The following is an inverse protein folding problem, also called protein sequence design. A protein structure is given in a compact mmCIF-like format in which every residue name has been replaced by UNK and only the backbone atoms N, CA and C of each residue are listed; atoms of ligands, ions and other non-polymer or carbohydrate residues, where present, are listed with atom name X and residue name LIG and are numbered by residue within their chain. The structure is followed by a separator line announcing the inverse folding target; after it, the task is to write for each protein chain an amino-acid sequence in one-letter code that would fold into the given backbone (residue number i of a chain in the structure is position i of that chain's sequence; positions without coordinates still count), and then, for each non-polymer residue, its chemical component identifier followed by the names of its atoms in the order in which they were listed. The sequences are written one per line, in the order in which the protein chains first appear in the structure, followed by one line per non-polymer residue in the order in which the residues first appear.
data_IF_547827043462
#
_entry.id   IF_547827043462
#
_cell.length_a   1.000
_cell.length_b   1.000
_cell.length_c   1.000
_cell.angle_alpha   90.00
_cell.angle_beta   90.00
_cell.angle_gamma   90.00
#
_symmetry.space_group_name_H-M   'P 1'
#
loop_
_entity.id
_entity.type
_entity.pdbx_description
1 polymer ?
#
# COMPACT_ATOMS: atom_id res chain seq x y z
N UNK A 1 -0.20 -8.51 27.40
CA UNK A 1 -0.36 -7.43 28.36
C UNK A 1 -0.08 -7.00 27.11
N UNK A 2 -0.94 -5.09 27.07
CA UNK A 2 -1.26 -4.29 26.36
C UNK A 2 0.25 -3.50 25.81
N UNK A 3 1.14 -3.46 24.60
CA UNK A 3 1.90 -2.95 24.53
C UNK A 3 2.36 -1.79 24.74
N UNK A 4 2.72 -1.12 25.81
CA UNK A 4 2.36 0.13 26.47
C UNK A 4 3.72 1.06 25.30
N UNK A 5 3.50 1.36 24.49
CA UNK A 5 4.50 2.03 23.56
C UNK A 5 3.38 3.61 23.44
N UNK A 6 4.00 4.19 23.24
CA UNK A 6 3.50 5.57 23.00
C UNK A 6 3.23 5.81 21.65
N UNK A 7 1.63 5.79 21.00
CA UNK A 7 1.83 6.25 20.12
C UNK A 7 1.61 7.84 19.44
N UNK A 8 2.42 8.49 18.96
CA UNK A 8 2.62 9.68 18.41
C UNK A 8 3.16 9.48 17.04
N UNK A 9 2.66 10.41 16.09
CA UNK A 9 2.66 10.46 14.57
C UNK A 9 2.16 11.84 14.13
N UNK A 10 2.46 12.67 13.89
CA UNK A 10 1.97 13.70 13.30
C UNK A 10 2.58 14.24 11.93
N UNK A 11 3.66 13.93 11.65
CA UNK A 11 3.85 13.46 10.25
C UNK A 11 4.81 12.74 9.62
N UNK A 12 5.73 12.81 8.47
CA UNK A 12 6.22 11.10 7.98
C UNK A 12 7.51 11.43 8.14
N UNK A 13 8.17 12.43 8.76
CA UNK A 13 9.90 13.03 8.96
C UNK A 13 10.41 13.16 9.86
N UNK A 14 9.24 13.89 11.33
CA UNK A 14 9.95 13.74 12.38
C UNK A 14 10.70 12.35 13.09
N UNK A 15 11.62 12.42 13.80
CA UNK A 15 12.53 11.30 14.33
C UNK A 15 12.00 10.04 14.48
N UNK A 16 11.93 9.17 13.60
CA UNK A 16 11.57 7.35 13.83
C UNK A 16 11.86 6.53 15.30
N UNK A 17 10.81 6.34 16.15
CA UNK A 17 11.23 5.68 17.31
C UNK A 17 10.88 4.66 17.55
N UNK A 18 10.02 4.12 17.14
CA UNK A 18 9.03 2.96 17.10
C UNK A 18 8.49 3.12 15.70
N UNK A 19 8.42 1.54 14.99
CA UNK A 19 8.16 0.76 13.21
C UNK A 19 7.28 -0.02 13.61
N UNK A 20 6.09 -0.54 12.88
CA UNK A 20 6.07 -1.53 12.61
C UNK A 20 6.34 -1.81 11.32
N UNK A 21 6.95 -3.33 10.92
CA UNK A 21 7.13 -3.93 10.12
C UNK A 21 6.17 -5.10 9.33
N UNK A 22 5.78 -4.87 8.03
CA UNK A 22 5.04 -6.05 7.49
C UNK A 22 5.66 -7.04 6.96
N UNK A 23 5.34 -8.38 7.21
CA UNK A 23 5.61 -9.59 6.57
C UNK A 23 5.01 -10.60 5.78
N UNK A 24 5.61 -11.44 5.49
CA UNK A 24 5.45 -12.56 4.43
C UNK A 24 5.13 -13.60 5.01
N UNK A 25 4.34 -14.69 4.16
CA UNK A 25 4.21 -16.33 4.40
C UNK A 25 5.60 -16.97 4.38
N UNK A 26 5.87 -17.69 5.55
CA UNK A 26 6.88 -19.05 5.63
C UNK A 26 6.75 -19.89 4.56
N UNK A 27 7.78 -20.45 4.37
CA UNK A 27 7.88 -21.35 2.79
C UNK A 27 6.83 -22.78 3.11
N UNK A 28 6.31 -22.77 4.02
CA UNK A 28 5.61 -24.45 4.66
C UNK A 28 4.15 -23.88 3.73
N UNK A 29 3.95 -22.56 3.98
CA UNK A 29 2.77 -21.91 3.66
C UNK A 29 2.12 -22.55 2.28
N UNK A 30 3.52 -22.49 1.27
CA UNK A 30 3.50 -23.19 -0.09
C UNK A 30 3.10 -24.59 -0.26
N UNK A 31 3.56 -25.65 0.85
CA UNK A 31 3.59 -27.25 0.68
C UNK A 31 2.74 -27.51 0.14
N UNK A 32 1.35 -27.31 0.21
CA UNK A 32 0.17 -27.75 -0.72
C UNK A 32 0.30 -27.80 -2.35
N UNK A 33 1.27 -26.66 -2.87
CA UNK A 33 1.54 -26.85 -4.07
C UNK A 33 2.43 -28.00 -4.92
N UNK A 34 1.81 -28.60 -5.56
CA UNK A 34 2.71 -29.64 -5.95
C UNK A 34 3.68 -29.50 -7.42
N UNK A 35 3.12 -28.86 -8.49
CA UNK A 35 3.85 -28.52 -8.98
C UNK A 35 5.23 -27.71 -8.64
N UNK A 36 6.35 -28.51 -9.11
CA UNK A 36 7.65 -27.74 -8.56
C UNK A 36 8.07 -26.43 -9.12
N UNK A 37 7.59 -26.20 -10.33
CA UNK A 37 7.54 -25.16 -11.36
C UNK A 37 7.30 -24.31 -10.61
N UNK A 38 5.93 -23.77 -10.58
CA UNK A 38 5.26 -23.06 -9.28
C UNK A 38 6.05 -22.66 -7.96
N UNK A 39 5.88 -24.11 -7.13
CA UNK A 39 6.17 -23.78 -5.52
C UNK A 39 7.86 -22.83 -5.94
N UNK A 40 8.46 -23.17 -6.50
CA UNK A 40 9.76 -23.07 -6.22
C UNK A 40 9.63 -21.22 -6.59
N UNK A 41 9.44 -21.12 -7.64
CA UNK A 41 9.34 -19.28 -8.25
C UNK A 41 8.48 -18.50 -6.73
N UNK A 42 7.27 -19.03 -6.34
CA UNK A 42 6.76 -18.41 -5.30
C UNK A 42 7.76 -18.61 -4.35
N UNK A 43 8.48 -19.61 -3.33
CA UNK A 43 9.08 -19.88 -2.48
C UNK A 43 10.50 -19.10 -2.83
N UNK A 44 10.83 -18.72 -3.80
CA UNK A 44 11.63 -17.73 -4.00
C UNK A 44 11.16 -16.72 -3.79
N UNK A 45 10.53 -15.77 -4.23
CA UNK A 45 9.83 -14.51 -4.01
C UNK A 45 9.64 -14.53 -2.45
N UNK A 46 8.85 -15.89 -1.64
CA UNK A 46 8.78 -15.41 0.04
C UNK A 46 10.17 -14.88 0.41
N UNK A 47 10.52 -15.96 0.07
CA UNK A 47 12.38 -15.74 1.01
C UNK A 47 12.80 -15.16 0.74
N UNK A 48 13.31 -14.63 -0.53
CA UNK A 48 13.99 -13.30 -0.69
C UNK A 48 13.38 -11.81 -0.31
N UNK A 49 12.10 -12.06 -0.16
CA UNK A 49 11.14 -10.73 0.16
C UNK A 49 11.77 -10.73 2.26
N UNK A 50 11.58 -12.08 2.33
CA UNK A 50 11.80 -12.49 4.10
C UNK A 50 13.00 -12.12 4.56
N UNK A 51 14.46 -12.46 3.65
CA UNK A 51 16.04 -11.31 3.62
C UNK A 51 15.62 -10.26 3.37
N UNK A 52 15.25 -9.68 2.35
CA UNK A 52 15.18 -8.02 2.72
C UNK A 52 14.14 -7.43 3.81
N UNK A 53 13.22 -7.99 4.42
CA UNK A 53 12.47 -7.69 5.46
C UNK A 53 13.70 -7.40 6.72
N UNK A 54 14.44 -8.90 6.94
CA UNK A 54 15.33 -9.07 8.45
C UNK A 54 16.51 -8.16 7.85
N UNK A 55 16.99 -7.71 6.80
CA UNK A 55 17.80 -6.85 6.55
C UNK A 55 17.57 -5.36 7.15
N UNK A 56 16.66 -5.38 6.47
CA UNK A 56 15.98 -3.78 6.71
C UNK A 56 15.80 -3.78 8.56
N UNK A 57 15.17 -4.64 9.05
CA UNK A 57 15.37 -4.39 10.51
C UNK A 57 16.55 -4.28 11.10
N UNK A 58 17.60 -4.75 10.95
CA UNK A 58 18.78 -4.79 11.15
C UNK A 58 19.21 -3.64 10.90
N UNK A 59 18.77 -2.79 9.62
CA UNK A 59 19.38 -1.00 9.21
C UNK A 59 19.06 -0.34 10.18
N UNK A 60 17.08 -0.18 10.93
CA UNK A 60 16.27 0.04 11.80
C UNK A 60 17.08 0.19 12.81
N UNK A 61 16.87 -1.42 13.23
CA UNK A 61 17.65 -1.36 14.68
C UNK A 61 18.95 -0.86 14.66
N UNK A 62 19.96 -0.86 14.13
CA UNK A 62 20.87 0.10 13.59
C UNK A 62 21.17 1.25 13.87
N UNK A 63 20.21 2.19 13.25
CA UNK A 63 18.95 3.73 13.33
C UNK A 63 18.65 4.29 14.76
N UNK A 64 18.65 3.00 15.86
CA UNK A 64 18.16 3.23 17.42
C UNK A 64 16.42 3.29 17.48
N UNK A 65 15.89 3.01 15.92
CA UNK A 65 14.55 2.39 16.33
C UNK A 65 14.12 1.12 16.48
N UNK A 66 13.18 1.28 17.54
CA UNK A 66 12.08 -0.06 17.80
C UNK A 66 11.27 -0.36 16.63
N UNK A 67 11.99 -1.95 16.69
CA UNK A 67 10.73 -2.61 15.38
C UNK A 67 9.75 -3.35 16.07
N UNK A 68 8.54 -3.58 15.46
CA UNK A 68 7.72 -4.51 15.82
C UNK A 68 7.15 -4.91 14.17
N UNK A 69 7.27 -6.14 14.63
CA UNK A 69 7.00 -7.24 13.22
C UNK A 69 5.47 -8.12 13.71
N UNK A 70 4.47 -8.42 13.13
CA UNK A 70 3.70 -9.69 13.01
C UNK A 70 4.05 -10.40 12.33
N UNK A 71 4.01 -11.85 12.98
CA UNK A 71 3.86 -12.83 11.71
C UNK A 71 2.68 -12.78 10.67
N UNK A 72 2.27 -13.51 9.95
CA UNK A 72 1.09 -13.57 9.58
C UNK A 72 0.15 -14.71 10.97
N UNK A 73 0.57 -15.67 11.63
CA UNK A 73 0.04 -16.42 12.55
C UNK A 73 -0.37 -15.78 13.28
N UNK A 74 0.51 -14.89 13.68
CA UNK A 74 -0.05 -13.70 14.87
C UNK A 74 -1.03 -12.82 14.40
N UNK A 75 -1.14 -12.43 13.23
CA UNK A 75 -2.59 -11.91 12.88
C UNK A 75 -3.61 -12.15 12.74
N UNK A 76 -3.28 -14.01 12.60
CA UNK A 76 -4.10 -14.52 12.46
C UNK A 76 -4.69 -15.62 11.12
N UNK A 77 -3.81 -15.42 10.40
CA UNK A 77 -3.81 -15.79 9.00
C UNK A 77 -3.54 -17.29 9.41
N UNK A 78 -4.18 -18.20 8.17
CA UNK A 78 -3.82 -19.68 7.95
C UNK A 78 -2.52 -20.37 7.68
N UNK A 79 -1.96 -21.10 8.01
CA UNK A 79 -0.58 -21.85 8.35
C UNK A 79 -0.54 -22.05 6.73
N UNK A 80 -1.61 -22.45 5.89
CA UNK A 80 -1.39 -23.63 4.52
C UNK A 80 -2.22 -22.74 3.59
N UNK A 81 -1.86 -22.58 2.33
CA UNK A 81 -2.61 -22.23 1.17
C UNK A 81 -4.20 -23.44 1.07
N UNK A 82 -3.55 -24.31 1.34
CA UNK A 82 -4.44 -25.37 1.44
C UNK A 82 -5.86 -24.88 2.35
N UNK A 83 -5.67 -24.32 3.25
CA UNK A 83 -6.69 -24.05 4.33
C UNK A 83 -7.41 -22.85 3.83
N UNK A 84 -6.61 -22.00 2.75
CA UNK A 84 -7.78 -21.32 1.91
C UNK A 84 -8.68 -21.87 0.72
N UNK A 85 -7.98 -22.93 0.18
CA UNK A 85 -8.62 -23.12 -1.30
C UNK A 85 -8.69 -25.58 -1.04
N UNK A 86 -9.83 -25.67 -2.01
CA UNK A 86 -9.72 -26.99 -2.14
C UNK A 86 -9.14 -27.55 -2.89
N UNK A 87 -8.27 -28.04 -2.20
CA UNK A 87 -7.06 -28.65 -3.30
C UNK A 87 -7.28 -30.42 -3.55
N UNK A 88 -8.14 -30.27 -4.75
CA UNK A 88 -7.77 -31.97 -5.19
C UNK A 88 -6.91 -32.21 -5.79
N UNK A 89 -5.59 -33.54 -5.90
CA UNK A 89 -4.94 -34.16 -6.49
C UNK A 89 -4.15 -33.12 -7.11
N UNK A 90 -3.72 -32.40 -6.59
CA UNK A 90 -2.79 -31.38 -7.02
C UNK A 90 -3.27 -30.57 -8.43
N UNK A 91 -4.30 -30.33 -8.49
CA UNK A 91 -4.58 -29.17 -9.14
C UNK A 91 -5.66 -28.01 -7.81
N UNK A 92 -5.71 -27.25 -8.06
CA UNK A 92 -6.39 -25.75 -7.75
C UNK A 92 -7.77 -26.27 -8.23
N UNK A 93 -8.88 -26.45 -6.73
CA UNK A 93 -9.77 -26.96 -6.73
C UNK A 93 -10.69 -25.68 -6.71
N UNK A 94 -12.19 -25.77 -7.12
CA UNK A 94 -13.22 -24.10 -6.91
C UNK A 94 -12.66 -23.56 -5.39
N UNK A 95 -11.84 -22.41 -5.57
CA UNK A 95 -12.02 -21.98 -4.29
C UNK A 95 -13.19 -21.72 -3.39
N UNK A 96 -13.14 -21.85 -1.89
CA UNK A 96 -14.57 -21.83 -1.18
C UNK A 96 -13.66 -20.07 -1.09
N UNK A 97 -15.26 -19.52 -1.16
CA UNK A 97 -15.14 -18.43 -0.64
C UNK A 97 -15.04 -18.12 0.39
N UNK A 98 -14.21 -17.74 1.36
CA UNK A 98 -13.85 -17.53 2.55
C UNK A 98 -15.44 -17.19 3.34
N UNK A 99 -15.85 -18.05 3.89
CA UNK A 99 -17.41 -18.73 4.28
C UNK A 99 -17.75 -17.87 5.61
N UNK A 100 -16.08 -17.88 6.18
CA UNK A 100 -16.38 -17.56 7.92
C UNK A 100 -15.68 -16.14 7.80
N UNK A 101 -15.85 -15.42 7.10
CA UNK A 101 -15.48 -13.89 7.35
C UNK A 101 -16.74 -13.34 6.29
N UNK A 102 -18.24 -13.17 6.69
CA UNK A 102 -19.10 -12.56 5.52
C UNK A 102 -18.56 -11.37 5.32
N UNK A 103 -17.77 -10.53 6.68
CA UNK A 103 -17.53 -9.28 6.36
C UNK A 103 -16.80 -8.86 5.00
N UNK A 104 -15.52 -9.55 5.08
CA UNK A 104 -15.23 -9.91 3.47
C UNK A 104 -15.42 -10.40 2.38
N UNK A 105 -15.81 -11.67 2.68
CA UNK A 105 -16.79 -11.47 1.19
C UNK A 105 -17.80 -10.62 0.96
N UNK A 106 -18.70 -9.41 1.88
CA UNK A 106 -19.45 -8.23 1.05
C UNK A 106 -18.41 -7.36 0.65
N UNK A 107 -16.66 -7.38 0.91
CA UNK A 107 -15.71 -6.50 0.55
C UNK A 107 -15.45 -7.16 -1.25
N UNK A 108 -15.70 -8.59 -1.37
CA UNK A 108 -15.11 -9.15 -2.19
C UNK A 108 -16.57 -8.90 -3.44
N UNK A 109 -17.00 -8.45 -3.44
CA UNK A 109 -18.66 -8.71 -4.52
C UNK A 109 -18.33 -7.12 -5.22
N UNK A 110 -17.83 -6.04 -4.33
CA UNK A 110 -17.87 -4.95 -4.71
C UNK A 110 -16.40 -4.75 -5.71
N UNK A 111 -15.50 -5.65 -5.36
CA UNK A 111 -14.33 -5.34 -5.89
C UNK A 111 -14.36 -5.85 -7.25
N UNK A 112 -14.90 -7.04 -7.36
CA UNK A 112 -14.98 -8.20 -8.54
C UNK A 112 -15.97 -7.29 -9.86
N UNK A 113 -16.79 -6.38 -9.58
CA UNK A 113 -17.55 -5.44 -10.50
C UNK A 113 -16.51 -4.57 -11.28
N UNK A 114 -15.44 -3.84 -10.20
CA UNK A 114 -14.67 -2.87 -10.34
C UNK A 114 -13.29 -3.85 -11.28
N UNK A 115 -12.81 -3.70 -12.43
CA UNK A 115 -11.76 -4.89 -12.95
C UNK A 115 -10.21 -3.65 -12.03
N UNK A 116 -10.81 -2.91 -11.64
CA UNK A 116 -9.56 -2.19 -10.97
C UNK A 116 -8.95 -2.55 -9.53
N UNK A 117 -10.17 -3.97 -9.16
CA UNK A 117 -9.10 -4.46 -8.11
C UNK A 117 -9.80 -5.42 -8.05
N UNK A 118 -8.85 -6.87 -8.53
CA UNK A 118 -9.08 -8.31 -8.12
C UNK A 118 -9.21 -8.44 -7.11
N UNK A 119 -10.12 -8.65 -6.12
CA UNK A 119 -10.14 -8.70 -5.00
C UNK A 119 -10.27 -10.34 -5.26
N UNK A 120 -9.59 -11.55 -4.75
CA UNK A 120 -9.40 -12.42 -4.96
C UNK A 120 -10.19 -13.49 -5.21
N UNK A 121 -10.55 -13.79 -6.54
CA UNK A 121 -11.59 -14.70 -6.73
C UNK A 121 -11.52 -16.21 -5.94
N UNK A 122 -10.70 -16.29 -5.37
CA UNK A 122 -9.82 -17.39 -5.07
C UNK A 122 -9.86 -17.76 -3.59
N UNK A 123 -9.96 -16.65 -3.23
CA UNK A 123 -10.02 -16.44 -1.09
C UNK A 123 -8.69 -16.39 -0.62
N UNK A 124 -7.75 -16.55 -1.42
CA UNK A 124 -6.59 -16.93 -0.81
C UNK A 124 -5.74 -15.15 -0.56
N UNK A 125 -5.62 -14.69 0.38
CA UNK A 125 -4.77 -13.62 0.74
C UNK A 125 -3.70 -13.33 0.55
N UNK A 126 -3.14 -11.86 0.45
CA UNK A 126 -2.27 -11.65 -0.16
C UNK A 126 -1.34 -11.34 1.21
N UNK A 127 0.53 -11.26 1.80
CA UNK A 127 0.58 -11.64 2.94
C UNK A 127 0.24 -10.07 3.73
N UNK A 128 0.73 -10.19 4.44
CA UNK A 128 0.47 -8.76 5.68
C UNK A 128 1.64 -8.41 5.27
N UNK A 129 2.09 -7.84 3.63
CA UNK A 129 3.32 -6.99 3.81
C UNK A 129 3.06 -5.18 3.58
N UNK A 130 2.17 -5.03 2.87
CA UNK A 130 2.17 -3.37 2.53
C UNK A 130 0.94 -3.16 4.05
N UNK A 131 1.33 -3.19 5.43
CA UNK A 131 0.48 -2.67 6.61
C UNK A 131 0.29 -1.48 6.82
N UNK A 132 0.60 -0.36 5.71
CA UNK A 132 0.34 0.62 5.62
C UNK A 132 -0.84 1.23 5.11
N UNK A 133 -1.39 0.27 4.32
CA UNK A 133 -2.79 -0.47 3.54
C UNK A 133 -3.78 -0.54 4.27
N UNK A 134 -3.38 -0.87 5.23
CA UNK A 134 -4.96 -1.34 6.73
C UNK A 134 -4.78 -0.08 7.52
N UNK A 135 -3.48 0.53 7.93
CA UNK A 135 -4.06 1.44 9.17
C UNK A 135 -3.13 3.02 8.77
N UNK A 136 -3.50 4.04 9.35
CA UNK A 136 -2.40 4.93 9.51
C UNK A 136 -2.60 6.07 11.00
N UNK A 137 -1.21 5.72 11.27
CA UNK A 137 -1.47 6.33 12.67
C UNK A 137 -1.49 8.03 12.18
N UNK A 138 -2.40 8.70 13.25
CA UNK A 138 -2.55 10.12 13.32
C UNK A 138 -2.64 10.40 14.45
N UNK A 139 -1.86 11.64 14.97
CA UNK A 139 -1.13 12.04 16.59
C UNK A 139 -0.98 10.58 17.06
N UNK A 140 -2.21 10.70 18.38
CA UNK A 140 -2.07 9.91 19.32
C UNK A 140 -2.78 8.27 19.23
N UNK A 141 -3.51 8.30 18.05
CA UNK A 141 -4.29 7.27 17.25
C UNK A 141 -4.07 6.65 15.96
N UNK A 142 -3.95 5.06 16.13
CA UNK A 142 -3.90 4.36 15.31
C UNK A 142 -5.50 4.26 14.57
N UNK A 143 -5.63 4.63 13.20
CA UNK A 143 -6.95 5.03 12.46
C UNK A 143 -6.76 3.63 11.48
N UNK A 144 -7.49 2.75 11.74
CA UNK A 144 -7.50 1.65 10.57
C UNK A 144 -8.66 2.17 9.41
N UNK A 145 -8.01 1.61 8.60
CA UNK A 145 -8.73 2.06 7.21
C UNK A 145 -9.82 1.54 6.78
N UNK A 146 -10.22 1.78 5.95
CA UNK A 146 -11.49 0.98 4.74
C UNK A 146 -11.08 0.44 4.04
N UNK A 147 -9.82 0.16 3.77
CA UNK A 147 -9.25 -0.85 2.74
C UNK A 147 -9.81 -1.97 2.70
N UNK A 148 -10.53 -2.26 1.74
CA UNK A 148 -11.10 -3.56 1.26
C UNK A 148 -10.54 -5.00 0.88
N UNK A 149 -9.26 -5.21 1.63
CA UNK A 149 -8.45 -6.44 2.03
C UNK A 149 -8.92 -7.73 3.47
N UNK A 150 -8.21 -8.46 2.82
CA UNK A 150 -8.75 -9.31 3.88
C UNK A 150 -7.69 -9.33 4.97
N UNK A 151 -6.50 -8.68 4.73
CA UNK A 151 -5.31 -8.25 5.75
C UNK A 151 -5.80 -7.11 6.82
N UNK A 152 -7.28 -5.89 6.58
CA UNK A 152 -6.88 -4.96 7.44
C UNK A 152 -8.23 -5.50 8.41
N UNK A 153 -9.33 -6.61 8.03
CA UNK A 153 -9.81 -7.02 9.47
C UNK A 153 -8.92 -7.87 10.47
N UNK A 154 -8.17 -8.38 10.09
CA UNK A 154 -6.91 -8.97 10.80
C UNK A 154 -5.86 -8.40 11.88
N UNK A 155 -5.39 -7.11 10.89
CA UNK A 155 -4.99 -5.97 11.63
C UNK A 155 -5.63 -5.00 12.42
N UNK A 156 -7.02 -4.79 11.99
CA UNK A 156 -7.78 -3.56 13.22
C UNK A 156 -7.84 -4.93 14.91
N UNK A 157 -8.24 -6.20 14.25
CA UNK A 157 -8.33 -6.60 15.94
C UNK A 157 -7.46 -6.93 16.58
N UNK A 158 -6.09 -7.39 15.63
CA UNK A 158 -4.56 -7.70 16.68
C UNK A 158 -4.42 -6.03 17.09
N UNK A 159 -4.20 -5.09 16.53
CA UNK A 159 -3.52 -4.03 17.17
C UNK A 159 -4.54 -3.37 17.90
N UNK A 160 -5.76 -3.77 18.33
CA UNK A 160 -6.95 -3.33 19.10
C UNK A 160 -6.08 -3.83 20.56
N UNK A 161 -5.78 -5.28 20.40
CA UNK A 161 -5.83 -5.99 21.44
C UNK A 161 -4.36 -5.88 21.73
N UNK A 162 -3.15 -5.16 21.00
CA UNK A 162 -2.23 -4.61 21.66
C UNK A 162 -2.43 -3.15 22.13
N UNK A 163 -3.26 -2.06 21.75
CA UNK A 163 -2.72 -0.77 21.63
C UNK A 163 -4.37 -0.19 22.15
N UNK A 164 -5.45 -1.22 22.24
CA UNK A 164 -6.35 -0.71 22.88
C UNK A 164 -7.33 0.36 22.68
N UNK A 165 -7.67 1.55 23.31
CA UNK A 165 -8.56 2.46 22.73
C UNK A 165 -7.60 3.60 22.15
N UNK A 166 -6.68 3.55 21.83
CA UNK A 166 -5.90 4.45 20.61
C UNK A 166 -6.05 3.71 19.42
N UNK A 167 -6.52 2.52 19.29
CA UNK A 167 -7.02 2.09 18.13
C UNK A 167 -8.63 2.26 17.31
N UNK A 168 -9.01 3.53 16.27
CA UNK A 168 -9.96 3.89 16.34
C UNK A 168 -10.44 2.96 14.79
N UNK A 169 -11.23 2.39 14.86
CA UNK A 169 -11.68 1.36 13.98
C UNK A 169 -12.57 1.70 12.98
N UNK A 170 -12.38 2.53 12.34
CA UNK A 170 -13.36 2.79 10.88
C UNK A 170 -13.99 1.60 9.76
N UNK A 171 -13.40 0.67 9.56
CA UNK A 171 -13.93 -0.22 9.11
C UNK A 171 -15.71 -0.51 9.14
N UNK A 172 -15.87 -0.19 10.91
CA UNK A 172 -17.24 -0.54 11.04
C UNK A 172 -18.10 0.94 10.75
N UNK A 173 -17.79 2.08 9.75
CA UNK A 173 -18.75 2.97 9.73
C UNK A 173 -19.21 2.99 7.79
N UNK A 174 -19.08 1.99 7.57
CA UNK A 174 -19.86 1.53 6.06
C UNK A 174 -21.03 1.79 6.56
N UNK A 175 -22.05 1.47 7.39
CA UNK A 175 -23.36 1.78 7.34
C UNK A 175 -24.07 3.46 7.08
N UNK A 176 -23.18 4.11 7.48
CA UNK A 176 -23.80 5.71 6.96
C UNK A 176 -23.04 6.36 6.25
N UNK A 177 -22.17 6.56 5.73
CA UNK A 177 -21.71 6.96 4.25
C UNK A 177 -21.49 6.26 3.13
N UNK A 178 -22.49 7.08 2.13
CA UNK A 178 -22.80 6.70 0.85
C UNK A 178 -21.56 7.30 -0.12
N UNK A 179 -20.28 7.00 -0.10
CA UNK A 179 -19.42 7.31 -0.93
C UNK A 179 -19.58 6.74 -2.44
N UNK A 180 -19.80 7.54 -3.10
CA UNK A 180 -20.47 7.28 -4.58
C UNK A 180 -18.74 7.38 -5.25
N UNK A 181 -18.21 6.04 -6.17
CA UNK A 181 -17.49 6.95 -6.95
C UNK A 181 -17.80 7.57 -8.29
N UNK A 182 -16.83 8.95 -8.56
CA UNK A 182 -17.39 9.90 -9.35
C UNK A 182 -16.75 8.92 -10.51
N UNK A 183 -17.78 8.41 -11.65
CA UNK A 183 -17.55 8.06 -13.47
C UNK A 183 -16.49 9.02 -13.76
N UNK A 184 -16.96 10.10 -13.73
CA UNK A 184 -15.78 11.48 -13.86
C UNK A 184 -14.38 10.99 -13.33
N UNK A 185 -13.97 11.30 -12.40
CA UNK A 185 -12.88 10.74 -11.93
C UNK A 185 -12.37 9.09 -12.28
N UNK A 186 -13.04 8.47 -12.37
CA UNK A 186 -12.35 6.99 -13.23
C UNK A 186 -11.99 6.84 -14.77
N UNK A 187 -12.87 8.00 -15.05
CA UNK A 187 -11.81 8.50 -16.60
C UNK A 187 -10.67 9.24 -16.62
N UNK A 188 -11.13 10.47 -15.82
CA UNK A 188 -10.05 11.54 -15.73
C UNK A 188 -8.39 10.73 -15.37
N UNK A 189 -8.66 9.33 -14.23
CA UNK A 189 -7.56 8.46 -14.27
C UNK A 189 -7.07 7.78 -15.12
N UNK A 190 -8.33 7.48 -16.08
CA UNK A 190 -7.59 6.46 -16.75
C UNK A 190 -6.87 7.35 -17.92
N UNK A 191 -7.35 8.32 -18.40
CA UNK A 191 -6.79 8.99 -19.40
C UNK A 191 -5.28 9.76 -19.01
N UNK A 192 -5.21 9.92 -17.34
CA UNK A 192 -3.93 10.48 -17.42
C UNK A 192 -2.33 9.19 -16.88
N UNK A 193 -3.09 8.12 -17.06
CA UNK A 193 -2.36 6.72 -17.20
C UNK A 193 -2.39 6.46 -18.43
N UNK A 194 -3.20 6.72 -19.48
CA UNK A 194 -2.93 6.44 -20.95
C UNK A 194 -3.42 5.02 -20.96
N UNK A 195 -4.90 4.58 -20.45
CA UNK A 195 -5.98 3.70 -19.98
C UNK A 195 -6.94 3.76 -20.99
N UNK A 196 -7.37 2.38 -21.78
CA UNK A 196 -8.61 3.24 -22.50
C UNK A 196 -9.57 2.43 -21.67
N UNK A 197 -10.71 3.03 -21.33
CA UNK A 197 -11.48 2.47 -20.46
C UNK A 197 -12.48 2.15 -21.44
N UNK A 198 -13.52 0.48 -21.37
CA UNK A 198 -14.79 0.34 -22.31
C UNK A 198 -15.92 1.05 -21.60
N UNK A 199 -16.93 1.53 -22.94
CA UNK A 199 -17.63 1.69 -22.61
C UNK A 199 -18.94 0.74 -22.16
N UNK A 200 -18.52 -0.70 -21.95
CA UNK A 200 -19.40 -1.35 -20.94
C UNK A 200 -18.67 -1.70 -19.94
N UNK A 201 -17.46 -1.47 -19.35
CA UNK A 201 -16.90 -0.96 -18.27
C UNK A 201 -17.71 -0.10 -17.38
N UNK A 202 -18.00 1.35 -18.16
CA UNK A 202 -18.54 2.73 -17.70
C UNK A 202 -20.13 2.32 -17.38
N UNK A 203 -20.54 1.83 -18.30
CA UNK A 203 -22.01 1.33 -18.18
C UNK A 203 -22.07 0.53 -16.58
N UNK A 204 -21.19 -0.51 -16.64
CA UNK A 204 -21.05 -1.48 -15.13
C UNK A 204 -20.50 -0.70 -13.99
N UNK A 205 -19.73 0.02 -13.93
CA UNK A 205 -19.72 0.93 -13.18
C UNK A 205 -20.62 1.91 -12.60
N UNK A 206 -21.62 2.66 -13.51
CA UNK A 206 -22.82 3.50 -13.83
C UNK A 206 -23.91 2.64 -12.80
N UNK A 207 -24.24 1.08 -13.07
CA UNK A 207 -25.01 -0.06 -12.48
C UNK A 207 -24.54 0.12 -11.12
N UNK A 208 -23.23 0.22 -10.81
CA UNK A 208 -22.80 -0.62 -9.44
C UNK A 208 -22.79 1.00 -8.62
N UNK A 209 -22.43 1.98 -9.15
CA UNK A 209 -22.69 3.56 -8.22
C UNK A 209 -23.89 3.40 -7.48
N UNK A 210 -24.76 2.64 -8.39
CA UNK A 210 -26.93 2.83 -8.02
C UNK A 210 -27.14 1.81 -6.52
N UNK A 211 -26.37 0.70 -6.78
CA UNK A 211 -26.46 -0.59 -6.07
C UNK A 211 -26.08 -0.51 -4.99
N UNK A 212 -24.28 0.41 -4.77
CA UNK A 212 -23.64 -0.26 -3.68
C UNK A 212 -22.85 0.64 -3.32
N UNK A 213 -22.57 1.33 -2.04
CA UNK A 213 -21.51 2.30 -1.21
C UNK A 213 -20.70 1.39 -1.41
N UNK A 214 -19.85 2.24 -2.38
CA UNK A 214 -18.17 2.20 -2.47
C UNK A 214 -17.54 2.79 -1.32
N UNK A 215 -17.42 2.21 -0.14
CA UNK A 215 -16.51 2.52 1.00
C UNK A 215 -15.43 2.59 0.77
N UNK A 216 -14.58 3.35 0.64
CA UNK A 216 -12.83 2.90 0.32
C UNK A 216 -11.96 4.23 0.68
N UNK A 217 -11.21 4.34 1.26
CA UNK A 217 -10.08 5.07 1.86
C UNK A 217 -9.27 4.61 2.14
N UNK A 218 -7.93 4.54 1.47
CA UNK A 218 -6.50 3.96 2.41
C UNK A 218 -5.74 4.57 3.33
N UNK A 219 -5.02 4.11 4.00
CA UNK A 219 -4.08 5.58 4.69
C UNK A 219 -2.82 5.81 3.32
N UNK A 220 -2.17 5.16 2.80
CA UNK A 220 -1.70 5.89 1.70
C UNK A 220 -2.17 6.89 0.90
N UNK A 221 -3.48 6.51 0.78
CA UNK A 221 -4.17 8.46 -0.02
C UNK A 221 -3.83 9.64 1.03
N UNK A 222 -3.43 9.59 2.30
CA UNK A 222 -3.19 10.54 3.03
C UNK A 222 -1.84 10.63 3.66
N UNK A 223 -1.41 12.05 3.43
CA UNK A 223 0.01 12.55 3.63
C UNK A 223 0.14 13.32 4.66
N UNK A 224 0.58 12.93 6.08
CA UNK A 224 0.55 13.92 7.27
C UNK A 224 1.51 14.90 7.53
N UNK A 225 1.45 16.22 7.39
CA UNK A 225 2.33 17.63 7.91
C UNK A 225 2.05 18.41 8.99
N UNK A 226 1.96 17.85 9.97
CA UNK A 226 1.36 18.22 11.38
C UNK A 226 0.04 18.67 11.41
N UNK A 227 -0.04 19.61 11.60
CA UNK A 227 -2.12 19.73 11.61
C UNK A 227 -2.75 19.82 10.05
N UNK A 228 -1.80 19.99 8.99
CA UNK A 228 -2.40 19.43 7.55
C UNK A 228 -1.96 18.30 7.27
N UNK A 229 -3.22 18.04 6.13
CA UNK A 229 -3.20 16.14 6.00
C UNK A 229 -3.47 16.43 3.99
N UNK A 230 -2.84 15.95 3.53
CA UNK A 230 -3.50 16.01 2.05
C UNK A 230 -3.58 14.82 1.90
N UNK A 231 -5.05 15.09 1.05
CA UNK A 231 -5.86 13.67 0.86
C UNK A 231 -6.35 13.42 -0.55
N UNK A 232 -5.56 12.19 -1.27
CA UNK A 232 -5.77 11.89 -2.67
C UNK A 232 -7.35 11.90 -2.44
N UNK A 233 -8.12 12.04 -3.26
CA UNK A 233 -9.51 11.89 -3.46
C UNK A 233 -10.30 10.97 -4.07
N UNK A 234 -9.45 10.70 -5.40
CA UNK A 234 -9.92 10.27 -6.88
C UNK A 234 -11.06 9.20 -6.12
N UNK A 235 -10.93 8.13 -5.33
CA UNK A 235 -11.89 6.95 -4.85
C UNK A 235 -12.99 7.23 -4.21
N UNK A 236 -12.66 8.41 -3.39
CA UNK A 236 -14.49 8.72 -2.62
C UNK A 236 -13.90 10.74 -2.31
N UNK A 237 -14.62 11.21 -2.93
CA UNK A 237 -14.28 12.66 -3.09
C UNK A 237 -15.29 13.03 -1.86
N UNK A 238 -16.19 12.49 -1.48
CA UNK A 238 -16.51 13.27 -0.07
C UNK A 238 -15.82 12.42 1.18
N UNK A 239 -15.18 12.07 1.27
CA UNK A 239 -14.76 11.52 2.58
C UNK A 239 -14.10 12.54 3.19
N UNK A 240 -13.46 13.44 2.50
CA UNK A 240 -13.28 14.87 3.56
C UNK A 240 -14.51 15.33 4.69
N UNK A 241 -15.00 15.70 3.81
CA UNK A 241 -16.39 16.58 4.51
C UNK A 241 -17.05 15.60 5.04
N UNK A 242 -17.53 14.48 4.95
CA UNK A 242 -18.77 13.61 5.68
C UNK A 242 -17.94 12.99 6.78
N UNK A 243 -16.61 12.34 6.64
CA UNK A 243 -16.08 11.56 7.32
C UNK A 243 -14.90 12.56 8.17
N UNK A 244 -13.99 12.60 7.52
CA UNK A 244 -12.43 12.94 8.00
C UNK A 244 -12.56 14.36 9.01
N UNK A 245 -13.22 15.42 8.15
CA UNK A 245 -13.32 16.67 9.53
C UNK A 245 -14.24 16.95 10.66
N UNK A 246 -15.34 15.81 9.77
CA UNK A 246 -16.61 15.55 10.91
C UNK A 246 -15.88 15.06 12.20
N UNK A 247 -14.91 13.81 11.90
CA UNK A 247 -14.15 13.21 13.05
C UNK A 247 -12.43 13.63 13.09
N UNK A 248 -11.80 14.60 12.51
CA UNK A 248 -10.59 15.40 13.32
C UNK A 248 -10.43 16.31 12.72
N UNK A 249 -11.23 16.98 13.91
CA UNK A 249 -11.71 18.78 13.36
C UNK A 249 -10.21 19.69 14.08
N UNK A 250 -9.01 18.46 14.67
CA UNK A 250 -7.67 19.48 14.69
C UNK A 250 -6.91 19.56 13.78
N UNK A 251 -7.22 18.91 12.57
CA UNK A 251 -6.53 18.69 11.27
C UNK A 251 -7.12 20.08 10.30
N UNK A 252 -6.36 20.30 9.44
CA UNK A 252 -6.97 20.80 8.40
C UNK A 252 -6.69 19.76 6.74
N UNK A 253 -7.56 19.38 6.05
CA UNK A 253 -7.50 18.63 5.43
C UNK A 253 -7.46 19.13 3.91
N UNK A 254 -6.61 18.93 3.03
CA UNK A 254 -6.34 19.28 1.76
C UNK A 254 -6.45 18.29 0.33
N UNK A 255 -7.55 18.61 -0.07
CA UNK A 255 -7.59 17.23 -1.23
C UNK A 255 -6.80 17.69 -2.44
N UNK A 256 -6.31 16.51 -2.64
CA UNK A 256 -5.56 16.46 -3.88
C UNK A 256 -6.20 15.46 -4.94
N UNK A 257 -5.65 15.22 -5.98
CA UNK A 257 -6.08 14.09 -7.08
C UNK A 257 -5.66 13.67 -7.92
N UNK A 258 -4.65 12.87 -7.70
CA UNK A 258 -3.21 12.04 -8.10
C UNK A 258 -3.69 10.43 -8.55
N UNK A 259 -4.63 10.18 -8.12
CA UNK A 259 -5.25 9.15 -8.60
C UNK A 259 -4.39 7.76 -8.38
N UNK A 260 -3.91 7.87 -7.13
CA UNK A 260 -3.25 6.75 -6.47
C UNK A 260 -2.58 6.91 -4.82
N UNK A 261 -1.91 5.77 -4.39
CA UNK A 261 -1.08 6.23 -2.83
C UNK A 261 -0.53 7.52 -3.53
N UNK A 262 -0.90 8.31 -2.65
CA UNK A 262 0.32 9.06 -1.95
C UNK A 262 1.68 9.31 -2.17
N UNK A 263 2.06 8.20 -1.42
CA UNK A 263 3.59 8.09 -1.06
C UNK A 263 3.97 6.96 -2.35
N UNK A 264 3.26 6.86 -3.44
CA UNK A 264 3.81 6.52 -4.94
C UNK A 264 4.16 7.61 -6.24
N UNK A 265 3.51 8.72 -5.45
CA UNK A 265 3.89 10.23 -5.96
C UNK A 265 4.45 10.90 -5.56
N UNK A 266 4.61 11.64 -4.43
CA UNK A 266 5.18 12.35 -3.58
C UNK A 266 5.72 11.58 -2.04
N UNK A 267 6.78 11.93 -2.12
CA UNK A 267 7.49 11.91 -0.23
C UNK A 267 8.04 13.17 0.61
N UNK A 268 7.50 13.52 1.43
CA UNK A 268 7.96 14.59 2.61
C UNK A 268 8.91 14.34 3.06
N UNK A 269 10.40 14.68 2.96
CA UNK A 269 11.33 14.32 3.05
C UNK A 269 11.39 15.02 4.70
N UNK A 270 11.36 16.19 4.84
CA UNK A 270 11.53 17.44 6.13
C UNK A 270 11.03 18.31 5.65
N UNK A 271 10.62 19.69 6.79
CA UNK A 271 10.13 20.71 6.22
C UNK A 271 10.88 21.31 5.30
N UNK A 272 10.69 22.07 3.85
CA UNK A 272 11.17 22.56 2.77
C UNK A 272 11.68 21.77 1.89
N UNK A 273 11.62 20.09 1.74
CA UNK A 273 12.07 19.32 1.27
C UNK A 273 11.15 18.12 0.78
N UNK A 274 10.86 17.98 -0.80
CA UNK A 274 9.62 16.91 -1.16
C UNK A 274 10.87 16.10 -2.03
N UNK A 275 10.42 14.67 -2.41
CA UNK A 275 10.74 14.26 -3.83
C UNK A 275 9.50 13.85 -4.52
N UNK A 276 9.12 13.90 -5.99
CA UNK A 276 8.16 13.85 -6.42
C UNK A 276 8.08 13.47 -8.05
N UNK A 277 7.35 12.79 -8.33
CA UNK A 277 6.93 12.40 -9.56
C UNK A 277 6.56 13.74 -10.06
N UNK A 278 6.86 13.88 -11.44
CA UNK A 278 5.68 14.33 -12.66
C UNK A 278 4.18 14.79 -12.39
N UNK A 279 3.68 13.99 -11.87
CA UNK A 279 2.39 13.41 -11.47
C UNK A 279 1.79 14.60 -10.44
N UNK A 280 2.67 15.12 -9.82
CA UNK A 280 2.48 15.73 -8.47
C UNK A 280 2.32 17.39 -9.33
N UNK A 281 3.04 17.79 -10.05
CA UNK A 281 3.25 19.13 -11.05
C UNK A 281 2.39 19.84 -10.81
N UNK A 282 0.80 19.39 -10.76
CA UNK A 282 -0.39 20.12 -10.96
C UNK A 282 -0.63 20.50 -9.05
N UNK A 283 -0.32 20.16 -8.63
CA UNK A 283 0.13 20.42 -7.07
C UNK A 283 1.04 21.20 -6.41
N UNK A 284 1.81 20.99 -7.37
CA UNK A 284 3.55 21.70 -6.20
C UNK A 284 3.26 23.22 -5.66
N UNK A 285 2.16 23.82 -5.97
CA UNK A 285 2.47 25.13 -5.42
C UNK A 285 1.51 24.99 -4.01
N UNK A 286 1.03 23.84 -3.07
CA UNK A 286 0.86 23.04 -1.97
C UNK A 286 2.49 23.23 -1.26
N UNK A 287 3.03 22.92 -1.90
CA UNK A 287 4.87 23.12 -0.95
C UNK A 287 5.18 24.40 -1.81
N UNK A 288 4.55 25.61 -1.70
CA UNK A 288 5.06 27.10 -2.45
C UNK A 288 6.74 27.42 -1.38
N UNK A 289 7.81 27.62 -2.09
CA UNK A 289 8.82 27.76 -1.57
C UNK A 289 10.11 27.04 -1.05
N UNK A 290 9.06 25.72 -0.77
CA UNK A 290 9.73 24.29 -0.78
C UNK A 290 10.54 23.80 -1.92
N UNK A 291 11.55 22.99 -1.70
CA UNK A 291 12.29 22.58 -2.68
C UNK A 291 12.10 21.06 -3.34
N UNK A 292 11.82 20.95 -4.30
CA UNK A 292 11.08 19.75 -4.87
C UNK A 292 12.40 18.79 -5.68
N UNK A 293 12.83 17.53 -5.54
CA UNK A 293 13.17 16.69 -6.17
C UNK A 293 12.83 16.10 -6.98
N UNK A 294 12.44 16.25 -8.36
CA UNK A 294 11.73 15.99 -9.59
C UNK A 294 12.08 14.68 -9.84
N UNK A 295 11.35 13.45 -10.30
CA UNK A 295 11.52 12.52 -10.33
C UNK A 295 11.25 12.32 -11.45
N UNK A 296 11.56 12.94 -12.66
CA UNK A 296 11.41 13.07 -14.22
C UNK A 296 11.86 11.85 -14.95
N UNK A 297 13.37 11.13 -14.74
CA UNK A 297 13.43 9.75 -15.30
C UNK A 297 13.91 8.90 -14.40
N UNK A 298 12.86 8.15 -14.04
CA UNK A 298 13.26 6.95 -13.49
C UNK A 298 14.16 6.11 -13.59
N UNK A 299 14.85 5.64 -12.98
CA UNK A 299 15.72 4.28 -13.41
C UNK A 299 15.69 3.24 -13.35
N UNK A 300 14.69 3.27 -14.56
CA UNK A 300 13.77 2.16 -15.08
C UNK A 300 14.31 0.57 -15.60
N UNK A 301 14.48 -0.22 -14.92
CA UNK A 301 15.62 -1.71 -14.92
C UNK A 301 14.57 -1.97 -16.42
N UNK A 302 15.43 -3.27 -17.02
CA UNK A 302 14.61 -3.33 -18.25
C UNK A 302 13.34 -3.89 -18.18
N UNK A 303 13.44 -5.21 -17.39
CA UNK A 303 11.63 -5.71 -15.98
C UNK A 303 10.92 -4.63 -16.06
N UNK A 304 11.04 -3.31 -15.67
CA UNK A 304 10.36 -2.27 -15.32
C UNK A 304 9.18 -1.84 -16.98
N UNK A 305 10.31 -1.84 -17.20
CA UNK A 305 9.82 -1.45 -19.37
C UNK A 305 9.38 -2.38 -19.98
N UNK A 306 9.23 -3.64 -19.72
CA UNK A 306 8.71 -4.47 -20.06
C UNK A 306 7.35 -4.83 -19.57
N UNK A 307 7.48 -4.04 -18.16
CA UNK A 307 6.05 -4.66 -18.02
C UNK A 307 4.96 -3.40 -18.01
N UNK A 308 5.56 -1.87 -17.70
CA UNK A 308 4.65 -0.87 -18.32
C UNK A 308 4.31 -1.13 -20.14
N UNK A 309 5.19 -1.66 -20.64
CA UNK A 309 4.99 -2.05 -22.25
C UNK A 309 4.01 -3.38 -22.34
N UNK A 310 3.70 -3.94 -21.48
CA UNK A 310 2.58 -5.01 -21.27
C UNK A 310 1.31 -4.44 -20.95
N UNK A 311 1.68 -3.53 -19.89
CA UNK A 311 0.20 -2.76 -19.74
C UNK A 311 -0.54 -1.83 -20.45
N UNK A 312 0.43 -1.12 -21.26
CA UNK A 312 -0.06 -0.48 -22.05
C UNK A 312 -0.83 -1.49 -23.76
N UNK A 313 -0.35 -2.38 -23.89
CA UNK A 313 -1.09 -3.00 -24.45
C UNK A 313 -2.25 -4.30 -24.20
N UNK A 314 -1.74 -4.31 -22.94
CA UNK A 314 -2.61 -5.52 -22.28
C UNK A 314 -3.54 -4.40 -20.93
N UNK A 315 -4.98 -4.00 -21.09
CA UNK A 315 -5.03 -3.23 -19.86
C UNK A 315 -5.61 -4.17 -18.80
N UNK A 316 -4.86 -3.39 -17.27
CA UNK A 316 -4.44 -4.58 -16.10
C UNK A 316 -3.72 -5.62 -16.17
N UNK A 317 -2.93 -5.80 -17.03
CA UNK A 317 -1.44 -6.04 -16.73
C UNK A 317 -0.96 -6.09 -15.20
N UNK A 318 -0.20 -6.92 -14.33
CA UNK A 318 0.75 -7.05 -13.61
C UNK A 318 1.33 -7.27 -14.02
N UNK A 319 2.42 -6.85 -12.94
CA UNK A 319 3.75 -7.33 -12.97
C UNK A 319 4.02 -8.58 -12.72
N UNK A 320 5.02 -9.80 -13.10
CA UNK A 320 5.31 -10.94 -12.73
C UNK A 320 6.44 -11.22 -12.98
N UNK A 321 7.34 -11.10 -11.99
CA UNK A 321 9.00 -11.68 -11.84
C UNK A 321 8.80 -13.07 -12.82
N UNK A 322 9.74 -12.60 -14.12
CA UNK A 322 10.41 -13.61 -14.61
C UNK A 322 9.11 -14.36 -15.58
N UNK A 323 8.01 -13.11 -15.98
CA UNK A 323 7.18 -13.85 -16.67
C UNK A 323 7.32 -14.39 -18.17
N UNK A 324 8.50 -14.05 -18.67
CA UNK A 324 8.93 -15.29 -20.05
C UNK A 324 9.50 -15.98 -20.14
N UNK A 325 9.83 -16.40 -18.77
CA UNK A 325 10.91 -17.69 -18.42
C UNK A 325 9.66 -18.63 -17.80
N UNK A 326 8.74 -18.28 -17.17
CA UNK A 326 7.93 -19.03 -16.37
C UNK A 326 6.63 -18.82 -16.57
N UNK A 327 5.93 -19.28 -17.34
CA UNK A 327 4.35 -19.30 -18.05
C UNK A 327 3.53 -19.61 -17.42
N UNK A 328 3.84 -20.99 -16.31
CA UNK A 328 3.22 -22.23 -15.22
C UNK A 328 2.84 -20.81 -14.42
N UNK A 329 3.81 -20.15 -13.85
CA UNK A 329 4.04 -19.39 -12.46
C UNK A 329 3.28 -17.74 -12.75
N UNK A 330 3.15 -17.46 -13.62
CA UNK A 330 2.28 -16.49 -14.45
C UNK A 330 1.03 -16.68 -14.39
N UNK A 331 0.64 -17.76 -14.89
CA UNK A 331 -0.87 -18.77 -15.01
C UNK A 331 -1.35 -18.87 -13.61
N UNK A 332 -0.65 -19.36 -12.85
CA UNK A 332 -0.86 -19.64 -11.56
C UNK A 332 -1.27 -18.06 -10.42
N UNK A 333 -0.56 -17.53 -10.66
CA UNK A 333 -0.35 -16.28 -9.74
C UNK A 333 -1.72 -14.97 -10.49
N UNK A 334 -1.61 -15.13 -11.79
CA UNK A 334 -3.15 -14.70 -12.27
C UNK A 334 -4.40 -15.38 -11.84
N UNK A 335 -4.68 -16.35 -11.74
CA UNK A 335 -5.60 -17.38 -11.81
C UNK A 335 -5.89 -17.78 -10.19
N UNK A 336 -4.99 -18.04 -9.17
CA UNK A 336 -5.25 -17.91 -8.07
C UNK A 336 -4.57 -16.71 -6.86
N UNK A 337 -3.76 -16.32 -7.43
CA UNK A 337 -2.89 -14.79 -6.75
C UNK A 337 -3.21 -13.60 -6.95
N UNK A 338 -4.30 -13.40 -7.94
CA UNK A 338 -4.05 -12.43 -8.31
C UNK A 338 -4.17 -10.60 -7.91
N UNK A 339 -4.29 -11.26 -6.24
CA UNK A 339 -4.17 -9.91 -5.05
C UNK A 339 -2.54 -9.55 -4.73
N UNK A 340 -2.12 -10.64 -5.29
CA UNK A 340 -0.47 -10.96 -4.54
C UNK A 340 0.37 -9.89 -5.11
N UNK A 341 0.12 -9.27 -6.87
CA UNK A 341 0.79 -9.17 -7.54
C UNK A 341 0.42 -7.51 -7.67
N UNK A 342 1.07 -6.69 -7.38
CA UNK A 342 0.90 -5.34 -7.58
C UNK A 342 0.36 -5.07 -9.40
N UNK A 343 -0.25 -3.74 -9.66
CA UNK A 343 -0.27 -3.45 -10.57
C UNK A 343 0.64 -2.10 -11.17
N UNK A 344 0.99 -2.54 -12.77
CA UNK A 344 2.19 -1.38 -12.77
C UNK A 344 2.29 0.15 -12.65
N UNK A 345 0.87 0.33 -12.11
CA UNK A 345 0.77 2.18 -12.15
C UNK A 345 1.50 2.76 -11.16
N UNK A 346 1.77 1.92 -10.11
CA UNK A 346 2.78 2.66 -9.18
C UNK A 346 4.60 2.30 -9.16
N UNK A 347 4.89 2.35 -10.57
CA UNK A 347 5.64 1.97 -11.14
C UNK A 347 7.48 2.69 -10.53
N UNK A 348 7.25 4.03 -9.76
CA UNK A 348 8.16 4.46 -9.11
C UNK A 348 8.46 4.59 -7.85
N UNK A 349 8.58 3.21 -7.22
CA UNK A 349 8.64 3.19 -5.65
C UNK A 349 10.15 3.93 -5.23
N UNK A 350 10.77 4.55 -6.00
CA UNK A 350 11.91 5.55 -5.94
C UNK A 350 11.38 6.71 -4.76
N UNK A 351 10.42 6.96 -5.10
CA UNK A 351 10.06 7.99 -4.24
C UNK A 351 8.93 7.55 -2.88
N UNK A 352 9.12 6.15 -3.04
CA UNK A 352 7.86 5.59 -1.37
C UNK A 352 9.12 5.04 -0.72
N UNK A 353 10.23 6.26 0.04
CA UNK A 353 11.00 6.63 0.90
C UNK A 353 10.53 6.51 2.35
N UNK A 354 11.06 5.48 3.40
CA UNK A 354 10.71 5.82 4.69
C UNK A 354 11.95 6.73 5.36
N UNK A 355 11.63 7.74 5.84
CA UNK A 355 12.34 8.48 6.49
C UNK A 355 12.57 8.66 8.32
N UNK A 356 13.85 8.21 8.24
CA UNK A 356 13.91 8.20 9.74
C UNK A 356 14.02 9.02 10.64
N UNK A 357 14.81 10.29 10.44
CA UNK A 357 14.86 12.02 10.61
C UNK A 357 15.42 12.61 9.60
N UNK A 358 15.46 13.93 9.83
CA UNK A 358 15.65 14.92 9.23
C UNK A 358 16.75 14.91 7.91
N UNK A 359 17.78 13.89 8.26
CA UNK A 359 18.89 13.58 7.77
C UNK A 359 19.03 11.92 7.48
N UNK A 360 18.36 10.92 7.46
CA UNK A 360 18.57 9.74 6.84
C UNK A 360 16.97 9.30 6.53
N UNK A 361 17.51 8.78 5.32
CA UNK A 361 15.96 8.21 4.63
C UNK A 361 16.44 7.37 3.97
N UNK A 362 15.57 5.92 4.02
CA UNK A 362 15.76 4.37 3.84
C UNK A 362 15.12 4.72 2.30
N UNK A 363 15.84 3.97 1.11
CA UNK A 363 15.63 3.78 0.08
C UNK A 363 15.58 2.51 -0.48
N UNK A 364 14.70 2.30 -1.41
CA UNK A 364 14.40 1.10 -2.16
C UNK A 364 15.58 0.62 -3.51
N UNK A 365 15.77 1.52 -4.11
CA UNK A 365 16.56 1.89 -5.10
C UNK A 365 18.07 2.27 -5.36
N UNK A 366 19.10 1.84 -5.51
CA UNK A 366 20.35 2.55 -6.11
C UNK A 366 20.49 3.62 -7.13
N UNK A 367 19.12 4.19 -7.11
CA UNK A 367 19.16 5.13 -8.33
C UNK A 367 20.28 6.25 -7.63
N UNK A 368 21.49 6.46 -9.12
CA UNK A 368 22.23 7.32 -8.30
C UNK A 368 22.01 9.05 -8.39
N UNK A 369 20.74 9.18 -9.20
CA UNK A 369 20.34 10.72 -9.53
C UNK A 369 20.10 11.24 -8.17
N UNK A 370 18.64 10.09 -7.46
CA UNK A 370 18.39 10.47 -6.37
C UNK A 370 19.18 10.81 -5.46
N UNK A 371 19.75 9.89 -4.98
CA UNK A 371 20.93 9.62 -4.36
C UNK A 371 21.82 11.08 -4.34
N UNK A 372 22.68 11.31 -5.73
CA UNK A 372 23.15 12.59 -5.42
C UNK A 372 22.16 14.01 -5.32
N UNK A 373 20.71 13.57 -5.75
CA UNK A 373 20.14 14.81 -5.29
C UNK A 373 19.69 14.71 -3.86
N UNK A 374 19.93 14.10 -2.94
CA UNK A 374 19.97 13.81 -1.55
C UNK A 374 20.65 14.16 -0.99
N UNK A 375 22.02 13.76 -1.10
CA UNK A 375 23.15 14.06 -0.77
C UNK A 375 23.35 15.78 -0.69
N UNK A 376 22.96 16.50 -1.92
CA UNK A 376 23.06 17.65 -1.91
C UNK A 376 22.67 18.40 -1.24
N UNK A 377 21.53 17.83 -0.71
CA UNK A 377 21.10 18.51 0.09
C UNK A 377 21.20 18.33 1.36
N UNK A 378 22.18 17.39 1.93
CA UNK A 378 22.21 16.88 3.44
C UNK A 378 21.39 15.99 3.84
N UNK A 379 21.33 15.24 2.88
CA UNK A 379 20.50 14.15 3.31
C UNK A 379 21.16 12.85 2.91
N UNK A 380 20.97 12.13 3.90
CA UNK A 380 22.10 10.65 3.76
C UNK A 380 21.16 9.54 3.42
N UNK A 381 20.90 9.04 2.00
CA UNK A 381 20.41 7.85 1.88
C UNK A 381 20.83 6.62 2.41
N UNK A 382 19.87 6.08 2.89
CA UNK A 382 20.41 4.56 3.41
C UNK A 382 19.73 3.48 2.39
N UNK A 383 20.17 2.74 1.38
CA UNK A 383 19.95 2.00 0.43
C UNK A 383 19.34 0.47 1.52
N UNK A 384 18.46 0.51 1.18
CA UNK A 384 18.14 -1.04 1.57
C UNK A 384 16.82 -1.79 0.63
N UNK A 385 17.33 -3.40 -0.44
CA UNK A 385 17.32 -3.50 -1.44
C UNK A 385 15.94 -4.25 -1.01
N UNK A 386 14.44 -4.17 -1.71
CA UNK A 386 13.61 -4.49 -1.66
C UNK A 386 13.41 -4.97 -3.00
N UNK A 387 14.01 -6.91 -3.14
CA UNK A 387 13.95 -7.22 -4.52
C UNK A 387 12.41 -7.48 -5.54
N UNK A 388 11.77 -7.57 -4.91
CA UNK A 388 10.52 -8.32 -5.50
C UNK A 388 9.27 -6.94 -4.86
N UNK A 389 10.26 -5.82 -5.22
CA UNK A 389 9.30 -4.58 -4.61
C UNK A 389 7.57 -4.47 -6.01
N UNK A 390 8.44 -4.52 -7.23
CA UNK A 390 7.05 -4.56 -8.42
C UNK A 390 6.25 -5.85 -8.28
N UNK A 391 6.58 -6.90 -7.66
CA UNK A 391 5.78 -7.74 -7.50
C UNK A 391 4.39 -7.41 -6.33
N UNK A 392 5.25 -6.93 -5.35
CA UNK A 392 4.51 -6.90 -4.60
C UNK A 392 3.76 -5.09 -4.19
N UNK A 393 3.81 -4.42 -5.33
CA UNK A 393 3.29 -3.31 -5.52
C UNK A 393 4.08 -2.39 -4.65
N UNK A 394 5.23 -1.96 -3.97
CA UNK A 394 5.17 -1.44 -3.10
C UNK A 394 6.47 -0.91 -3.03
N UNK A 395 6.99 0.52 -1.78
CA UNK A 395 8.06 0.40 -1.09
C UNK A 395 8.82 0.30 0.86
N UNK A 396 9.54 0.44 0.94
CA UNK A 396 9.56 0.45 2.60
C UNK A 396 8.66 1.39 3.19
N UNK A 397 8.12 2.54 2.65
CA UNK A 397 6.82 3.04 2.99
C UNK A 397 5.90 2.22 3.22
N UNK A 398 5.24 1.85 1.77
CA UNK A 398 4.28 0.63 2.75
C UNK A 398 3.98 -0.06 3.24
N UNK A 399 5.72 -0.73 3.15
CA UNK A 399 5.82 -2.09 4.17
C UNK A 399 5.38 -1.40 5.69
N UNK A 400 5.51 -0.28 5.90
CA UNK A 400 5.42 0.19 7.38
C UNK A 400 4.84 1.00 7.98
N UNK A 401 4.30 0.57 9.19
CA UNK A 401 3.93 2.16 9.72
C UNK A 401 4.27 2.54 10.97
N UNK A 402 4.47 3.59 10.86
CA UNK A 402 5.15 4.66 12.45
C UNK A 402 4.24 4.65 13.67
N UNK A 403 4.68 4.35 13.77
CA UNK A 403 4.06 3.77 15.80
C UNK A 403 4.34 5.05 16.79
N UNK A 404 5.74 5.22 16.45
CA UNK A 404 6.31 6.67 16.88
C UNK A 404 7.16 7.27 16.53
N UNK A 405 6.90 8.56 16.14
CA UNK A 405 8.04 10.00 15.88
C UNK A 405 7.89 10.61 16.72
N UNK A 406 9.13 11.31 16.96
CA UNK A 406 9.39 12.28 18.09
C UNK A 406 8.85 13.65 17.42
N UNK A 407 7.81 14.85 18.87
CA UNK A 407 7.67 16.01 17.66
C UNK A 407 5.77 15.88 18.28
N UNK A 408 5.39 17.28 18.14
CA UNK A 408 4.09 17.49 18.26
C UNK A 408 3.44 17.74 16.70
N UNK A 409 2.26 18.32 17.14
CA UNK A 409 1.46 18.59 16.34
C UNK A 409 1.93 20.08 15.95
N UNK A 410 2.57 20.03 14.23
CA UNK A 410 3.18 21.49 14.03
C UNK A 410 2.17 22.28 12.89
N UNK A 411 2.07 23.45 12.33
CA UNK A 411 2.00 24.42 11.29
C UNK A 411 3.07 24.43 11.03
N UNK A 412 3.12 23.78 9.48
CA UNK A 412 3.90 23.86 8.49
C UNK A 412 3.81 24.92 7.73
N UNK A 413 4.26 25.86 7.18
CA UNK A 413 3.64 26.88 6.26
C UNK A 413 3.70 25.82 4.62
N UNK A 414 2.63 25.94 4.33
CA UNK A 414 2.23 25.29 2.97
C UNK A 414 1.68 26.74 1.82
#
# INVERSE_FOLDING_TARGET
MPYYQTINSWDEFQPLRTVMVGSVFEDNFLDGIKNTTIKNGLSKILRETREDIEYFKEVLKGNGINVIQLTPKELGYQDSILDYTNWQTGEIGVSSPIKDFPEVSNFGVNHRNIRLSRDSSTGIPQPPLAIRDDALVMGDKILITQAHVYSTNLSAIKYKEMFGDAVVDNSIYEKNINFRRSIKNVKSWAERHHLSIDVEDIEELEKLQDSTPLNGWCAPNLTRLGNKVLVDVWQTPEVVEEFLEPNYKNFDFHKIFIGGHNDSVFSVVRPGLVIATPWFKPYADIFKGWDIIWFDQPSWGKEVKSAINLRHNNQGCYWTPEVEENPQLEKFINDWLDNWHGQVDETIFDVNVLVLDDKHVVINSDDKNLIHQLEQRGITPIFVPLRHRFFWDGGWHCNTLDIHREGIQTDYDL
#
